data_IF_488448472780
#
_entry.id   IF_488448472780
#
_cell.length_a   1.000
_cell.length_b   1.000
_cell.length_c   1.000
_cell.angle_alpha   90.00
_cell.angle_beta   90.00
_cell.angle_gamma   90.00
#
_symmetry.space_group_name_H-M   'P 1'
#
loop_
_entity.id
_entity.type
_entity.pdbx_description
1 polymer ?
#
# COMPACT_ATOMS: atom_id res chain seq x y z
N UNK A 1 -13.94 -17.89 19.14
CA UNK A 1 -14.06 -17.81 21.15
C UNK A 1 -15.51 -17.94 21.12
N UNK A 2 -16.04 -18.89 22.30
CA UNK A 2 -17.30 -19.43 22.82
C UNK A 2 -17.86 -18.38 23.76
N UNK A 3 -19.41 -18.10 23.19
CA UNK A 3 -19.82 -16.93 24.36
C UNK A 3 -20.09 -17.42 25.90
N UNK A 4 -19.61 -18.48 25.94
CA UNK A 4 -19.47 -19.27 27.42
C UNK A 4 -17.95 -18.26 27.93
N UNK A 5 -17.03 -18.33 26.50
CA UNK A 5 -15.88 -17.79 27.36
C UNK A 5 -15.95 -16.17 27.11
N UNK A 6 -16.96 -15.43 26.48
CA UNK A 6 -16.73 -14.24 26.93
C UNK A 6 -17.82 -13.34 28.12
N UNK A 7 -18.48 -14.44 28.64
CA UNK A 7 -19.56 -13.74 29.66
C UNK A 7 -19.08 -14.48 31.14
N UNK A 8 -17.50 -15.31 30.70
CA UNK A 8 -16.48 -15.57 31.82
C UNK A 8 -15.51 -14.38 32.23
N UNK A 9 -15.32 -13.73 31.00
CA UNK A 9 -14.31 -12.77 30.81
C UNK A 9 -15.31 -11.52 31.44
N UNK A 10 -15.93 -11.27 31.12
CA UNK A 10 -16.55 -9.82 31.70
C UNK A 10 -17.44 -9.90 32.83
N UNK A 11 -17.25 -11.29 33.60
CA UNK A 11 -17.69 -11.23 35.19
C UNK A 11 -16.23 -11.17 35.97
N UNK A 12 -15.33 -11.45 35.58
CA UNK A 12 -14.14 -11.81 36.29
C UNK A 12 -13.32 -10.24 36.12
N UNK A 13 -13.97 -9.48 34.74
CA UNK A 13 -13.64 -8.11 34.98
C UNK A 13 -14.23 -7.16 35.71
N UNK A 14 -15.80 -7.96 35.89
CA UNK A 14 -16.28 -7.12 36.53
C UNK A 14 -15.95 -7.38 38.57
N UNK A 15 -15.31 -8.12 38.62
CA UNK A 15 -15.32 -8.42 39.78
C UNK A 15 -16.04 -9.51 40.47
N UNK A 16 -17.25 -10.25 40.18
CA UNK A 16 -18.60 -11.19 40.23
C UNK A 16 -18.11 -12.35 40.33
N UNK A 17 -18.19 -13.08 41.22
CA UNK A 17 -18.48 -14.59 41.49
C UNK A 17 -18.88 -15.40 40.03
N UNK A 18 -18.20 -16.12 39.23
CA UNK A 18 -18.27 -16.90 38.01
C UNK A 18 -19.02 -18.20 38.77
N UNK A 19 -19.74 -18.41 38.51
CA UNK A 19 -21.15 -19.75 39.17
C UNK A 19 -20.75 -20.88 37.53
N UNK A 20 -19.49 -21.56 37.69
CA UNK A 20 -19.37 -22.23 36.73
C UNK A 20 -18.06 -22.85 36.75
N UNK A 21 -18.05 -24.22 35.88
CA UNK A 21 -16.42 -25.05 35.74
C UNK A 21 -15.32 -24.62 36.28
N UNK A 22 -14.53 -24.96 37.62
CA UNK A 22 -14.16 -24.09 38.78
C UNK A 22 -12.26 -24.50 38.27
N UNK A 23 -12.29 -25.03 36.84
CA UNK A 23 -10.96 -25.06 36.33
C UNK A 23 -10.79 -23.87 35.01
N UNK A 24 -11.86 -23.06 34.37
CA UNK A 24 -11.65 -22.38 32.95
C UNK A 24 -11.49 -21.09 34.39
N UNK A 25 -12.20 -20.84 35.52
CA UNK A 25 -12.43 -19.49 36.33
C UNK A 25 -10.92 -19.29 36.76
N UNK A 26 -10.20 -20.49 36.90
CA UNK A 26 -8.81 -20.40 37.76
C UNK A 26 -7.67 -19.62 36.72
N UNK A 27 -8.04 -20.38 35.36
CA UNK A 27 -6.92 -20.21 34.16
C UNK A 27 -7.33 -18.75 33.92
N UNK A 28 -8.51 -18.19 33.67
CA UNK A 28 -8.93 -16.77 33.71
C UNK A 28 -8.19 -15.39 34.35
N UNK A 29 -8.43 -15.99 36.20
CA UNK A 29 -7.90 -15.31 36.87
C UNK A 29 -6.28 -15.30 36.70
N UNK A 30 -5.72 -16.26 36.71
CA UNK A 30 -4.15 -16.58 36.59
C UNK A 30 -3.58 -15.82 35.61
N UNK A 31 -4.21 -15.63 34.39
CA UNK A 31 -4.12 -15.09 33.12
C UNK A 31 -4.20 -13.20 33.51
N UNK A 32 -5.29 -13.04 34.09
CA UNK A 32 -5.52 -11.92 34.94
C UNK A 32 -4.41 -11.05 35.16
N UNK A 33 -4.20 -12.20 36.35
CA UNK A 33 -2.91 -11.39 37.89
C UNK A 33 -1.40 -11.50 37.18
N UNK A 34 -1.06 -12.33 36.34
CA UNK A 34 -0.13 -11.83 35.38
C UNK A 34 -0.21 -10.99 34.16
N UNK A 35 -1.14 -10.25 33.63
CA UNK A 35 -1.65 -9.36 32.59
C UNK A 35 -1.74 -7.80 33.50
N UNK A 36 -2.10 -8.13 34.56
CA UNK A 36 -2.40 -6.87 35.47
C UNK A 36 -1.11 -6.37 36.19
N UNK A 37 0.11 -7.09 35.99
CA UNK A 37 1.52 -6.91 36.23
C UNK A 37 2.02 -5.90 35.18
N UNK A 38 1.94 -4.23 36.04
CA UNK A 38 2.54 -3.52 35.15
C UNK A 38 3.89 -3.99 34.22
N UNK A 39 4.13 -3.84 33.19
CA UNK A 39 5.31 -4.40 32.66
C UNK A 39 6.42 -3.40 33.22
N UNK A 40 7.75 -4.30 33.72
CA UNK A 40 8.54 -3.61 34.77
C UNK A 40 9.86 -2.87 33.21
N UNK A 41 9.08 -2.71 31.81
CA UNK A 41 10.15 -2.64 30.65
C UNK A 41 9.91 -1.07 30.79
N UNK A 42 11.01 -0.42 31.55
CA UNK A 42 11.21 0.99 30.45
C UNK A 42 11.43 1.27 29.17
N UNK A 43 10.37 2.09 27.74
CA UNK A 43 10.68 1.95 26.96
C UNK A 43 12.29 3.09 26.97
N UNK A 44 12.92 2.58 26.00
CA UNK A 44 14.27 3.46 25.76
C UNK A 44 13.45 4.98 25.00
N UNK A 45 15.13 5.62 25.41
CA UNK A 45 14.47 6.61 25.03
C UNK A 45 14.23 6.83 23.47
N UNK A 46 15.66 6.02 22.77
CA UNK A 46 15.53 5.89 21.53
C UNK A 46 14.53 5.52 20.83
N UNK A 47 13.82 4.99 21.49
CA UNK A 47 12.23 4.12 20.30
C UNK A 47 11.88 4.58 19.67
N UNK A 48 11.35 5.69 20.09
CA UNK A 48 10.55 7.18 19.13
C UNK A 48 11.29 7.69 17.84
N UNK A 49 12.66 7.68 18.41
CA UNK A 49 13.43 8.21 17.46
C UNK A 49 13.56 6.94 15.94
N UNK A 50 14.06 5.91 16.55
CA UNK A 50 13.93 4.79 16.04
C UNK A 50 12.44 4.28 15.06
N UNK A 51 12.01 4.36 15.28
CA UNK A 51 10.04 4.23 14.71
C UNK A 51 10.02 5.16 13.26
N UNK A 52 10.21 6.14 13.99
CA UNK A 52 10.39 7.66 13.13
C UNK A 52 11.36 7.28 12.29
N UNK A 53 12.63 7.36 12.47
CA UNK A 53 13.44 6.84 11.33
C UNK A 53 12.95 5.57 10.24
N UNK A 54 12.68 4.80 10.97
CA UNK A 54 12.18 3.24 9.86
C UNK A 54 10.99 4.02 8.94
N UNK A 55 10.01 4.85 9.37
CA UNK A 55 9.10 5.31 8.73
C UNK A 55 9.64 6.33 7.88
N UNK A 56 10.49 7.23 7.90
CA UNK A 56 10.81 7.86 6.66
C UNK A 56 11.67 7.37 5.88
N UNK A 57 12.71 6.27 6.17
CA UNK A 57 13.04 5.57 5.36
C UNK A 57 12.52 4.85 4.30
N UNK A 58 11.53 4.06 4.73
CA UNK A 58 10.17 3.48 3.69
C UNK A 58 10.05 4.53 3.10
N UNK A 59 9.20 5.85 3.54
CA UNK A 59 8.75 6.90 2.65
C UNK A 59 10.12 7.24 1.50
N UNK A 60 11.16 7.21 2.28
CA UNK A 60 11.89 8.02 0.94
C UNK A 60 12.46 7.13 0.03
N UNK A 61 12.52 5.77 0.50
CA UNK A 61 12.45 4.31 -0.84
C UNK A 61 11.80 4.54 -2.10
N UNK A 62 10.14 4.42 -0.93
CA UNK A 62 9.32 4.59 -2.29
C UNK A 62 8.99 5.83 -3.05
N UNK A 63 9.76 7.16 -2.57
CA UNK A 63 9.51 8.39 -3.72
C UNK A 63 10.38 7.74 -4.75
N UNK A 64 11.91 7.68 -4.28
CA UNK A 64 13.09 7.05 -5.69
C UNK A 64 12.48 6.34 -6.58
N UNK A 65 11.66 5.26 -6.32
CA UNK A 65 10.98 4.45 -7.44
C UNK A 65 10.03 5.45 -7.92
N UNK A 66 9.22 5.69 -7.56
CA UNK A 66 8.08 6.74 -8.30
C UNK A 66 8.78 7.85 -9.56
N UNK A 67 9.79 8.73 -8.75
CA UNK A 67 10.35 9.48 -9.09
C UNK A 67 11.19 8.49 -10.49
N UNK A 68 11.88 7.57 -10.47
CA UNK A 68 12.48 6.61 -11.62
C UNK A 68 11.12 6.43 -12.38
N UNK A 69 10.41 5.70 -12.03
CA UNK A 69 9.30 5.53 -13.27
C UNK A 69 8.57 6.69 -13.79
N UNK A 70 8.24 7.69 -12.99
CA UNK A 70 7.94 9.36 -13.94
C UNK A 70 8.86 9.72 -14.51
N UNK A 71 10.26 9.83 -14.89
CA UNK A 71 11.40 9.74 -15.85
C UNK A 71 11.10 9.21 -16.81
N UNK A 72 11.45 7.50 -16.52
CA UNK A 72 11.11 6.54 -17.29
C UNK A 72 9.88 7.31 -18.53
N UNK A 73 8.73 7.68 -17.98
CA UNK A 73 7.60 7.90 -18.48
C UNK A 73 7.51 8.89 -19.44
N UNK A 74 8.22 10.05 -18.64
CA UNK A 74 8.06 11.43 -19.49
C UNK A 74 9.49 11.13 -21.03
N UNK A 75 10.25 10.15 -20.99
CA UNK A 75 11.81 10.26 -21.06
C UNK A 75 10.92 9.13 -22.59
N UNK A 76 10.34 8.47 -22.80
CA UNK A 76 9.57 7.33 -23.72
C UNK A 76 8.54 8.32 -23.91
N UNK A 77 7.76 9.18 -23.23
CA UNK A 77 6.92 10.25 -24.28
C UNK A 77 7.65 11.16 -25.58
N UNK A 78 8.86 11.51 -24.50
CA UNK A 78 9.69 12.39 -25.36
C UNK A 78 9.98 11.44 -26.56
N UNK A 79 10.85 10.67 -27.19
CA UNK A 79 10.95 10.01 -27.82
C UNK A 79 10.01 9.12 -28.57
N UNK A 80 9.03 8.70 -28.55
CA UNK A 80 7.82 8.53 -28.93
C UNK A 80 7.46 9.89 -29.96
N UNK A 81 7.04 10.99 -29.66
CA UNK A 81 7.32 12.36 -29.87
C UNK A 81 7.75 12.68 -31.09
N UNK A 82 9.02 12.57 -30.46
CA UNK A 82 10.29 12.93 -31.83
C UNK A 82 10.53 11.88 -32.97
N UNK A 83 10.20 10.35 -32.60
CA UNK A 83 9.64 9.57 -33.73
C UNK A 83 8.83 9.51 -34.49
N UNK A 84 7.70 9.89 -34.24
CA UNK A 84 6.89 10.48 -34.92
C UNK A 84 6.85 11.68 -35.78
N UNK A 85 7.44 12.71 -34.96
CA UNK A 85 7.78 14.10 -35.75
C UNK A 85 8.69 13.68 -37.24
N UNK A 86 9.71 12.60 -36.64
CA UNK A 86 10.58 12.66 -37.89
C UNK A 86 10.20 11.74 -39.11
N UNK A 87 9.03 11.06 -38.52
CA UNK A 87 8.56 9.91 -39.47
C UNK A 87 7.50 10.66 -40.38
N UNK A 88 6.93 11.61 -39.39
CA UNK A 88 5.25 11.94 -40.42
C UNK A 88 5.91 13.54 -41.32
N UNK A 89 7.38 13.98 -41.16
CA UNK A 89 7.46 15.18 -41.67
C UNK A 89 6.20 16.39 -41.34
N UNK A 90 5.61 16.08 -40.14
CA UNK A 90 4.97 16.98 -39.08
C UNK A 90 5.22 18.49 -39.79
N UNK A 91 4.46 18.83 -41.00
CA UNK A 91 4.06 20.72 -40.78
C UNK A 91 2.48 20.60 -40.09
N UNK A 92 2.80 21.77 -38.60
CA UNK A 92 1.76 22.05 -38.07
C UNK A 92 0.79 22.85 -38.57
N UNK A 93 -0.03 22.13 -39.79
CA UNK A 93 -1.31 22.56 -40.55
C UNK A 93 -2.20 22.21 -39.82
N UNK A 94 -3.67 22.77 -39.62
CA UNK A 94 -4.63 22.87 -39.05
C UNK A 94 -5.51 21.36 -39.57
N UNK A 95 -4.71 20.11 -40.24
CA UNK A 95 -5.23 18.89 -40.76
C UNK A 95 -5.18 18.13 -39.64
N UNK A 96 -4.42 18.18 -38.95
CA UNK A 96 -3.52 17.02 -37.84
C UNK A 96 -4.68 15.81 -37.63
N UNK A 97 -5.63 15.69 -37.66
CA UNK A 97 -7.02 15.20 -37.33
C UNK A 97 -7.25 14.02 -38.58
N UNK A 98 -7.42 14.91 -39.99
CA UNK A 98 -7.62 13.95 -40.66
C UNK A 98 -5.91 13.09 -41.04
N UNK A 99 -4.90 13.19 -40.35
CA UNK A 99 -3.66 12.72 -40.63
C UNK A 99 -3.57 11.16 -39.55
N UNK A 100 -4.39 11.51 -38.66
CA UNK A 100 -4.59 10.43 -37.55
C UNK A 100 -5.49 9.17 -38.17
N UNK A 101 -6.09 8.83 -39.36
CA UNK A 101 -6.51 8.28 -40.38
C UNK A 101 -5.49 7.31 -40.92
N UNK A 102 -4.60 7.96 -41.40
CA UNK A 102 -3.21 7.46 -42.08
C UNK A 102 -2.68 6.48 -40.73
N UNK A 103 -2.40 7.30 -39.70
CA UNK A 103 -1.40 6.74 -39.08
C UNK A 103 -2.43 5.78 -37.94
N UNK A 104 -3.04 4.73 -38.06
CA UNK A 104 -3.48 3.95 -37.05
C UNK A 104 -2.77 2.89 -36.38
N UNK A 105 -1.51 3.00 -37.06
CA UNK A 105 -0.31 2.18 -35.97
C UNK A 105 -0.11 3.33 -34.95
N UNK A 106 0.32 4.38 -34.91
CA UNK A 106 0.75 5.30 -33.66
C UNK A 106 -0.38 5.45 -32.85
N UNK A 107 -1.42 6.02 -33.18
CA UNK A 107 -3.00 5.82 -32.51
C UNK A 107 -3.18 4.32 -31.81
N UNK A 108 -2.98 3.02 -32.11
CA UNK A 108 -2.81 2.15 -31.77
C UNK A 108 -1.64 2.18 -30.95
N UNK A 109 -1.05 2.33 -31.06
CA UNK A 109 0.91 2.36 -30.01
C UNK A 109 0.14 3.35 -28.98
N UNK A 110 -0.50 4.39 -29.23
CA UNK A 110 -0.33 5.02 -27.71
C UNK A 110 -1.55 4.59 -27.16
N UNK A 111 -2.55 4.22 -27.79
CA UNK A 111 -3.85 3.34 -26.95
C UNK A 111 -3.38 2.01 -25.98
N UNK A 112 -2.27 1.13 -26.80
CA UNK A 112 -1.89 -0.36 -25.75
C UNK A 112 -0.47 0.48 -25.12
N UNK A 113 -0.11 1.42 -24.97
CA UNK A 113 0.86 2.23 -24.08
C UNK A 113 0.00 2.70 -22.89
N UNK A 114 -1.02 3.19 -23.19
CA UNK A 114 -2.34 3.70 -22.08
C UNK A 114 -2.30 2.70 -21.04
N UNK A 115 -2.70 1.28 -21.72
CA UNK A 115 -3.18 0.06 -21.56
C UNK A 115 -2.22 -0.51 -20.64
N UNK A 116 -1.11 -0.51 -20.88
CA UNK A 116 0.25 -1.07 -20.53
C UNK A 116 0.43 -0.38 -19.00
N UNK A 117 0.46 0.91 -19.14
CA UNK A 117 0.76 2.09 -18.17
C UNK A 117 0.00 1.39 -16.97
N UNK A 118 -1.48 1.21 -17.82
CA UNK A 118 -2.51 0.81 -16.17
C UNK A 118 -2.36 -0.43 -15.72
N UNK A 119 -1.77 -1.13 -16.90
CA UNK A 119 -1.65 -2.33 -16.18
C UNK A 119 -0.75 -2.72 -15.73
N UNK A 120 0.60 -1.50 -15.66
CA UNK A 120 1.62 -2.07 -14.74
C UNK A 120 1.36 -1.18 -13.39
N UNK A 121 0.68 -0.20 -13.62
CA UNK A 121 -0.05 0.84 -12.13
C UNK A 121 -0.50 -0.17 -11.34
N UNK A 122 -1.82 -1.03 -11.78
CA UNK A 122 -2.55 -1.10 -11.27
C UNK A 122 -1.59 -3.29 -10.70
N UNK A 123 -0.85 -3.83 -11.43
CA UNK A 123 -0.17 -4.97 -11.12
C UNK A 123 0.87 -4.27 -9.82
N UNK A 124 1.28 -3.15 -9.56
CA UNK A 124 2.54 -2.29 -9.17
C UNK A 124 1.89 -1.62 -7.41
N UNK A 125 0.25 -0.96 -7.44
CA UNK A 125 0.04 -0.71 -6.52
C UNK A 125 -1.22 -1.23 -5.75
N UNK A 126 -1.75 -2.88 -6.34
CA UNK A 126 -1.96 -3.45 -5.56
C UNK A 126 -1.22 -4.48 -4.79
N UNK A 127 -0.44 -4.99 -5.25
CA UNK A 127 0.78 -5.32 -4.28
C UNK A 127 0.95 -4.79 -3.13
N UNK A 128 0.31 -3.43 -2.58
CA UNK A 128 1.06 -2.77 -2.07
C UNK A 128 -0.23 -3.17 -0.93
N UNK A 129 -1.98 -2.54 -1.89
CA UNK A 129 -2.66 -2.79 -0.28
C UNK A 129 -3.20 -3.99 0.20
N UNK A 130 -2.53 -5.52 -0.24
CA UNK A 130 -2.72 -6.73 0.25
C UNK A 130 -1.67 -7.19 1.38
N UNK A 131 -0.84 -6.06 1.62
CA UNK A 131 0.38 -6.33 2.89
C UNK A 131 -0.39 -5.21 3.91
N UNK A 132 -1.06 -4.71 4.11
CA UNK A 132 -2.35 -4.25 5.04
C UNK A 132 -3.07 -5.37 6.28
#
# INVERSE_FOLDING_TARGET
MSEADKTIQEKIEAGLPVTGNDADEKIYRRIFSVLEKEPDFVLPASFAAKVIGKIKQQQAQSAKREYFWMCAGIFLLIVTLIVSISMTEFKLQAGFLEGISRYKGVALFGIAFILILQWIDKRFIRSKQNAI
#
